data_IF_924506117892
#
_entry.id   IF_924506117892
#
_cell.length_a   1.000
_cell.length_b   1.000
_cell.length_c   1.000
_cell.angle_alpha   90.00
_cell.angle_beta   90.00
_cell.angle_gamma   90.00
#
_symmetry.space_group_name_H-M   'P 1'
#
loop_
_entity.id
_entity.type
_entity.pdbx_description
1 polymer ?
#
# COMPACT_ATOMS: atom_id res chain seq x y z
N UNK A 1 -9.72 -2.85 10.68
CA UNK A 1 -8.31 -2.99 10.34
C UNK A 1 -7.32 -1.62 10.49
N UNK A 2 -8.79 -0.81 10.28
CA UNK A 2 -8.31 0.81 9.54
C UNK A 2 -8.49 1.82 10.89
N UNK A 3 -9.00 1.38 11.48
CA UNK A 3 -10.16 1.92 12.84
C UNK A 3 -8.81 2.12 13.83
N UNK A 4 -8.13 1.33 14.36
CA UNK A 4 -6.77 1.29 14.91
C UNK A 4 -5.49 2.75 14.53
N UNK A 5 -5.65 2.64 13.56
CA UNK A 5 -4.63 3.74 13.11
C UNK A 5 -4.74 5.11 13.18
N UNK A 6 -6.52 5.43 13.00
CA UNK A 6 -7.10 6.40 13.27
C UNK A 6 -7.00 7.48 14.68
N UNK A 7 -6.20 6.44 15.88
CA UNK A 7 -6.43 6.71 17.18
C UNK A 7 -4.49 7.16 17.29
N UNK A 8 -3.76 7.15 16.12
CA UNK A 8 -2.41 7.91 16.35
C UNK A 8 -1.87 8.96 16.16
N UNK A 9 -2.21 9.88 17.12
CA UNK A 9 -1.99 11.62 16.93
C UNK A 9 -0.92 12.06 16.25
N UNK A 10 0.43 11.06 15.18
CA UNK A 10 1.26 11.49 14.35
C UNK A 10 1.50 10.74 13.27
N UNK A 11 -0.20 10.15 13.14
CA UNK A 11 -0.12 9.33 11.96
C UNK A 11 -1.28 10.19 10.88
N UNK A 12 -1.09 10.47 9.67
CA UNK A 12 -1.55 10.84 8.66
C UNK A 12 -2.34 9.68 7.99
N UNK A 13 -3.17 9.49 7.53
CA UNK A 13 -3.60 8.06 6.64
C UNK A 13 -3.80 9.01 4.84
N UNK A 14 -3.24 7.91 4.36
CA UNK A 14 -3.33 8.45 2.97
C UNK A 14 -4.13 7.27 2.06
N UNK A 15 -5.29 7.97 1.78
CA UNK A 15 -6.07 6.94 1.09
C UNK A 15 -5.65 6.20 -0.14
N UNK A 16 -5.71 4.44 -0.18
CA UNK A 16 -5.39 4.31 -1.70
C UNK A 16 -6.39 4.58 -2.53
N UNK A 17 -6.48 4.92 -3.37
CA UNK A 17 -7.23 4.76 -4.99
C UNK A 17 -7.69 3.92 -5.57
N UNK A 18 -6.91 2.70 -5.62
CA UNK A 18 -7.16 1.36 -6.41
C UNK A 18 -7.96 0.98 -5.96
N UNK A 19 -8.87 1.22 -4.21
CA UNK A 19 -9.91 0.21 -4.24
C UNK A 19 -10.63 1.49 -4.56
N UNK A 20 -10.44 2.54 -5.04
CA UNK A 20 -11.95 3.14 -5.29
C UNK A 20 -12.43 3.14 -7.09
N UNK A 21 -11.21 2.75 -7.34
CA UNK A 21 -11.17 1.94 -9.00
C UNK A 21 -11.73 0.84 -8.78
N UNK A 22 -11.80 0.27 -8.28
CA UNK A 22 -11.88 -1.71 -7.93
C UNK A 22 -13.63 -1.50 -7.35
N UNK A 23 -14.24 -0.69 -6.61
CA UNK A 23 -15.61 -0.38 -6.21
C UNK A 23 -15.96 0.08 -7.39
N UNK A 24 -15.81 1.09 -8.40
CA UNK A 24 -16.20 1.17 -9.70
C UNK A 24 -16.52 0.34 -10.56
N UNK A 25 -15.09 -0.53 -10.79
CA UNK A 25 -14.82 -1.55 -11.80
C UNK A 25 -16.51 -2.72 -11.26
N UNK A 26 -16.17 -3.24 -10.52
CA UNK A 26 -16.93 -4.06 -9.53
C UNK A 26 -18.84 -3.20 -9.94
N UNK A 27 -18.95 -2.09 -9.88
CA UNK A 27 -20.36 -1.27 -10.18
C UNK A 27 -20.53 -1.44 -12.08
N UNK A 28 -19.42 -1.31 -12.50
CA UNK A 28 -20.20 -1.60 -14.06
C UNK A 28 -19.88 -2.68 -14.43
N UNK A 29 -21.29 -2.90 -14.78
CA UNK A 29 -21.92 -4.55 -15.94
C UNK A 29 -20.64 -4.68 -16.97
N UNK A 30 -20.50 -5.85 -17.23
CA UNK A 30 -19.75 -6.09 -18.36
C UNK A 30 -19.91 -6.46 -19.26
N UNK A 31 -21.40 -6.06 -19.80
CA UNK A 31 -21.92 -5.97 -21.24
C UNK A 31 -22.67 -4.71 -21.91
N UNK A 32 -22.01 -3.47 -20.90
CA UNK A 32 -22.87 -2.34 -21.24
C UNK A 32 -21.83 -1.28 -21.67
N UNK A 33 -22.81 -0.03 -22.00
CA UNK A 33 -22.11 0.87 -22.62
C UNK A 33 -21.13 1.63 -22.23
N UNK A 34 -20.39 2.11 -23.05
CA UNK A 34 -19.08 2.43 -21.93
C UNK A 34 -19.63 4.38 -21.59
N UNK A 35 -20.50 4.30 -21.87
CA UNK A 35 -21.09 5.59 -21.09
C UNK A 35 -22.15 5.77 -19.65
N UNK A 36 -21.83 4.37 -19.28
CA UNK A 36 -22.63 3.71 -17.61
C UNK A 36 -21.58 4.95 -16.95
N UNK A 37 -22.27 5.23 -15.62
CA UNK A 37 -22.30 5.73 -14.99
C UNK A 37 -20.60 5.13 -13.82
N UNK A 38 -20.18 3.80 -13.79
CA UNK A 38 -19.57 2.94 -13.12
C UNK A 38 -18.37 3.10 -13.89
N UNK A 39 -18.22 2.89 -15.25
CA UNK A 39 -17.47 3.32 -16.60
C UNK A 39 -16.71 4.43 -16.35
N UNK A 40 -17.77 5.80 -16.28
CA UNK A 40 -17.51 7.29 -15.94
C UNK A 40 -16.42 6.99 -14.83
N UNK A 41 -16.65 6.53 -13.46
CA UNK A 41 -15.70 6.98 -12.14
C UNK A 41 -15.03 5.96 -12.33
N UNK A 42 -14.75 4.56 -13.34
CA UNK A 42 -13.68 3.86 -13.52
C UNK A 42 -12.26 4.95 -14.67
N UNK A 43 -12.90 5.78 -15.96
CA UNK A 43 -12.50 6.49 -16.67
C UNK A 43 -11.81 7.40 -15.85
N UNK A 44 -12.13 8.11 -14.93
CA UNK A 44 -11.62 9.05 -13.64
C UNK A 44 -10.29 8.66 -13.33
N UNK A 45 -10.40 7.46 -12.62
CA UNK A 45 -9.61 6.78 -11.71
C UNK A 45 -8.19 6.10 -12.76
N UNK A 46 -8.71 5.65 -13.77
CA UNK A 46 -7.68 5.40 -14.89
C UNK A 46 -6.66 6.57 -14.89
N UNK A 47 -7.33 7.53 -15.23
CA UNK A 47 -6.84 9.17 -15.58
C UNK A 47 -5.91 9.60 -14.41
N UNK A 48 -6.42 9.85 -13.47
CA UNK A 48 -5.55 9.64 -11.81
C UNK A 48 -4.17 8.79 -12.52
N UNK A 49 -4.38 7.52 -12.67
CA UNK A 49 -3.05 6.54 -12.33
C UNK A 49 -2.22 6.83 -13.99
N UNK A 50 -2.60 7.28 -15.08
CA UNK A 50 -2.06 7.80 -15.99
C UNK A 50 -1.18 8.82 -15.70
N UNK A 51 -1.72 9.37 -15.39
CA UNK A 51 -1.15 10.76 -14.86
C UNK A 51 -0.11 10.65 -13.35
N UNK A 52 -0.03 9.73 -12.69
CA UNK A 52 1.18 9.64 -11.73
C UNK A 52 2.08 8.73 -12.48
N UNK A 53 1.49 7.51 -13.38
CA UNK A 53 2.79 6.78 -14.07
C UNK A 53 3.61 8.14 -15.08
N UNK A 54 2.56 8.74 -15.68
CA UNK A 54 3.35 9.71 -16.37
C UNK A 54 4.48 10.17 -15.43
N UNK A 55 4.53 10.72 -14.15
CA UNK A 55 5.08 11.23 -13.49
C UNK A 55 6.51 10.40 -12.43
N UNK A 56 6.29 9.32 -12.63
CA UNK A 56 7.10 7.97 -12.01
C UNK A 56 8.29 8.80 -12.02
N UNK A 57 9.20 9.43 -12.74
CA UNK A 57 10.47 9.65 -12.84
C UNK A 57 10.79 10.88 -12.35
N UNK A 58 10.01 11.84 -12.09
CA UNK A 58 9.64 12.90 -11.52
C UNK A 58 10.20 12.85 -10.59
N UNK A 59 11.22 14.55 -9.98
CA UNK A 59 11.69 14.56 -8.55
C UNK A 59 10.60 14.80 -7.71
N UNK A 60 10.65 14.16 -6.65
CA UNK A 60 9.47 14.83 -5.64
C UNK A 60 8.97 16.16 -5.49
N UNK A 61 9.46 16.99 -5.88
CA UNK A 61 8.97 18.59 -5.68
C UNK A 61 8.10 18.54 -7.48
N UNK A 62 8.42 17.82 -8.26
CA UNK A 62 8.15 17.86 -9.51
C UNK A 62 7.02 17.86 -9.54
N UNK A 63 6.69 16.09 -9.48
CA UNK A 63 5.33 15.32 -9.05
C UNK A 63 3.98 15.67 -7.99
N UNK A 64 4.86 16.93 -6.69
CA UNK A 64 3.99 17.52 -5.91
C UNK A 64 3.51 18.75 -6.65
N UNK A 65 4.33 19.63 -7.49
CA UNK A 65 3.59 20.54 -8.00
C UNK A 65 2.68 20.05 -9.55
N UNK A 66 3.02 19.00 -10.02
CA UNK A 66 2.05 18.39 -10.72
C UNK A 66 1.01 17.93 -10.19
N UNK A 67 1.24 17.28 -9.16
CA UNK A 67 -0.36 17.28 -8.29
C UNK A 67 -1.26 18.15 -8.10
N UNK A 68 -0.08 19.57 -7.38
CA UNK A 68 -1.24 20.19 -7.23
C UNK A 68 -1.72 21.22 -8.69
N UNK A 69 -1.25 21.00 -10.15
CA UNK A 69 -2.08 21.78 -10.97
C UNK A 69 -2.50 20.75 -11.87
N UNK A 70 -2.57 19.62 -11.74
CA UNK A 70 -3.30 18.87 -13.11
C UNK A 70 -3.79 17.69 -11.69
N UNK A 71 -3.45 17.27 -11.31
CA UNK A 71 -4.18 15.85 -10.14
C UNK A 71 -5.46 16.36 -8.95
N UNK A 72 -4.99 17.81 -8.45
CA UNK A 72 -6.39 18.10 -7.79
C UNK A 72 -7.23 18.31 -8.39
N UNK A 73 -7.76 19.30 -9.37
CA UNK A 73 -8.63 19.78 -10.60
C UNK A 73 -9.28 18.54 -10.73
N UNK A 74 -8.10 17.28 -11.17
CA UNK A 74 -8.96 16.02 -11.37
C UNK A 74 -9.83 15.45 -10.74
N UNK A 75 -9.57 15.51 -9.16
CA UNK A 75 -9.68 14.94 -8.15
C UNK A 75 -11.24 15.75 -7.81
N UNK A 76 -11.18 16.85 -8.01
CA UNK A 76 -12.04 18.31 -7.47
C UNK A 76 -13.91 17.91 -8.38
N UNK A 77 -12.76 17.51 -9.95
CA UNK A 77 -14.54 16.88 -10.78
C UNK A 77 -14.67 15.76 -10.66
N UNK A 78 -13.89 14.78 -10.44
CA UNK A 78 -14.46 13.32 -9.60
C UNK A 78 -15.66 13.48 -8.35
N UNK A 79 -14.86 14.15 -7.49
CA UNK A 79 -15.72 14.31 -6.02
C UNK A 79 -16.67 15.07 -6.40
N UNK A 80 -16.67 16.25 -6.94
CA UNK A 80 -18.21 16.82 -7.61
C UNK A 80 -18.57 16.15 -8.62
N UNK A 81 -18.49 15.55 -9.53
CA UNK A 81 -19.47 14.41 -10.70
C UNK A 81 -20.10 13.54 -8.86
N UNK A 82 -19.42 13.00 -8.50
CA UNK A 82 -19.89 12.11 -7.60
C UNK A 82 -21.20 12.65 -6.65
N UNK A 83 -21.10 13.74 -5.88
CA UNK A 83 -22.15 14.26 -4.89
C UNK A 83 -23.77 15.06 -6.22
N UNK A 84 -23.39 15.06 -7.56
CA UNK A 84 -24.11 15.01 -7.95
C UNK A 84 -24.74 13.84 -9.20
N UNK A 85 -24.70 12.89 -8.41
CA UNK A 85 -25.14 11.34 -8.61
C UNK A 85 -26.63 11.21 -8.34
N UNK A 86 -27.82 10.89 -8.87
CA UNK A 86 -28.53 10.24 -8.02
C UNK A 86 -28.55 8.84 -8.17
N UNK A 87 -27.80 8.19 -7.26
CA UNK A 87 -28.08 6.45 -7.31
C UNK A 87 -28.70 5.80 -6.23
N UNK A 88 -29.67 4.72 -6.60
CA UNK A 88 -29.96 4.04 -5.53
C UNK A 88 -29.12 3.78 -4.33
N UNK A 89 -29.57 3.95 -2.82
CA UNK A 89 -28.86 3.40 -1.95
C UNK A 89 -28.80 2.16 -1.93
N UNK A 90 -27.16 1.45 -1.52
CA UNK A 90 -27.18 0.33 -1.10
C UNK A 90 -26.43 -0.33 -2.29
N UNK A 91 -26.95 -0.05 -4.02
CA UNK A 91 -26.71 -0.51 -5.13
C UNK A 91 -24.87 -0.26 -5.19
N UNK A 92 -24.60 -1.20 -5.99
CA UNK A 92 -22.94 -1.26 -5.96
C UNK A 92 -22.25 0.63 -6.60
N UNK A 93 -22.43 0.72 -6.91
CA UNK A 93 -22.94 2.42 -7.92
C UNK A 93 -22.39 2.84 -6.06
N UNK A 94 -23.66 3.21 -5.78
CA UNK A 94 -24.17 4.09 -4.64
C UNK A 94 -22.79 3.56 -3.10
N UNK A 95 -22.39 2.39 -3.56
CA UNK A 95 -21.37 2.45 -2.34
C UNK A 95 -19.95 2.64 -2.76
N UNK A 96 -19.81 2.58 -4.50
CA UNK A 96 -18.20 3.26 -4.71
C UNK A 96 -18.34 4.69 -4.55
N UNK A 97 -19.73 5.62 -4.78
CA UNK A 97 -19.98 6.93 -4.60
C UNK A 97 -19.78 7.24 -2.79
N UNK A 98 -20.56 6.56 -2.38
CA UNK A 98 -20.02 6.72 -0.70
C UNK A 98 -18.96 6.38 -0.11
N UNK A 99 -18.26 5.31 -0.33
CA UNK A 99 -17.03 5.53 -0.05
C UNK A 99 -16.17 6.30 -0.32
N UNK A 100 -16.17 6.83 -1.58
CA UNK A 100 -15.41 8.23 -2.35
C UNK A 100 -15.73 9.07 -1.20
N UNK A 101 -16.73 9.70 -1.38
CA UNK A 101 -17.57 10.84 -1.17
C UNK A 101 -16.78 10.44 1.15
N UNK A 102 -16.98 9.56 1.47
CA UNK A 102 -16.86 9.33 2.70
C UNK A 102 -15.38 9.64 3.12
N UNK A 103 -14.64 9.13 2.41
CA UNK A 103 -13.19 9.26 2.69
C UNK A 103 -12.25 10.47 1.64
N UNK A 104 -12.84 11.68 1.11
CA UNK A 104 -12.66 12.38 0.27
C UNK A 104 -11.24 12.98 0.69
N UNK A 105 -11.25 13.62 2.05
CA UNK A 105 -9.87 14.00 2.94
C UNK A 105 -9.16 13.57 3.33
N UNK A 106 -8.97 11.96 3.05
CA UNK A 106 -8.25 11.00 3.22
C UNK A 106 -7.32 10.53 1.96
N UNK A 107 -8.23 10.50 0.83
CA UNK A 107 -7.72 10.41 -0.58
C UNK A 107 -7.06 12.05 -1.31
N UNK A 108 -7.50 13.01 -0.38
CA UNK A 108 -6.58 14.06 -0.83
C UNK A 108 -5.20 14.30 -0.53
N UNK A 109 -4.88 13.50 0.60
CA UNK A 109 -3.61 13.62 1.65
C UNK A 109 -2.60 13.26 0.44
N UNK A 110 -2.70 12.50 -0.75
CA UNK A 110 -1.28 12.74 -1.05
C UNK A 110 -1.05 13.55 -2.20
N UNK A 111 -2.35 14.70 -1.79
CA UNK A 111 -1.69 16.11 -2.94
C UNK A 111 -0.27 17.02 -1.54
N UNK A 112 -0.89 16.58 -0.68
CA UNK A 112 0.35 17.18 0.51
C UNK A 112 1.47 16.92 0.38
N UNK A 113 2.01 15.76 -0.39
CA UNK A 113 3.75 15.30 -0.23
C UNK A 113 4.12 14.24 -1.81
N UNK A 114 4.83 14.87 -2.30
CA UNK A 114 5.16 14.15 -3.54
C UNK A 114 5.35 12.85 -3.89
N UNK A 115 6.29 12.34 -2.10
CA UNK A 115 6.68 10.75 -1.61
C UNK A 115 5.48 9.97 -1.29
N UNK A 116 4.31 10.45 -0.84
CA UNK A 116 2.97 9.80 -1.16
C UNK A 116 2.76 9.06 -2.65
N UNK A 117 2.31 7.87 -1.94
CA UNK A 117 1.83 6.96 -3.52
C UNK A 117 0.38 6.88 -3.49
N UNK A 118 -0.33 7.41 -4.44
CA UNK A 118 -1.34 6.74 -5.21
C UNK A 118 -2.25 5.72 -5.09
N UNK A 119 -1.59 4.73 -4.75
CA UNK A 119 -2.08 3.35 -4.38
C UNK A 119 -0.87 2.36 -3.39
N UNK A 120 -1.50 1.84 -2.59
CA UNK A 120 -0.23 0.87 -2.07
C UNK A 120 -0.74 -0.97 -1.86
N UNK A 121 -0.83 -0.86 -3.39
CA UNK A 121 -0.43 -2.36 -3.92
C UNK A 121 0.50 -2.99 -4.35
N UNK A 122 1.86 -2.26 -3.98
CA UNK A 122 3.25 -2.83 -3.62
C UNK A 122 3.15 -3.05 -2.78
N UNK A 123 2.52 -2.53 -1.10
CA UNK A 123 3.09 -2.76 0.26
C UNK A 123 1.64 -3.94 0.41
N UNK A 124 0.44 -4.05 -0.07
CA UNK A 124 0.07 -4.74 0.16
C UNK A 124 0.19 -6.19 -0.57
N UNK A 125 0.66 -6.19 -1.64
CA UNK A 125 1.40 -7.78 -2.56
C UNK A 125 2.45 -8.00 -1.43
N UNK A 126 3.36 -7.15 -1.06
CA UNK A 126 4.27 -8.00 0.16
C UNK A 126 3.99 -8.38 1.55
N UNK A 127 2.72 -8.02 1.49
CA UNK A 127 1.96 -8.37 3.43
C UNK A 127 1.42 -9.37 2.72
N UNK A 128 0.79 -9.74 1.30
CA UNK A 128 -0.23 -10.88 0.90
C UNK A 128 0.42 -12.35 1.23
N UNK A 129 2.12 -11.96 0.91
CA UNK A 129 3.09 -13.45 1.37
C UNK A 129 2.39 -14.11 2.92
N UNK A 130 2.71 -12.94 3.62
CA UNK A 130 2.74 -12.86 5.27
C UNK A 130 1.25 -13.57 5.54
N UNK A 131 0.63 -13.02 5.33
CA UNK A 131 -0.80 -13.35 5.29
C UNK A 131 -1.53 -14.15 4.89
N UNK A 132 -0.91 -15.24 4.22
CA UNK A 132 -1.09 -16.31 3.32
C UNK A 132 -0.31 -17.26 3.79
N UNK A 133 1.17 -17.11 4.57
CA UNK A 133 2.08 -18.05 5.31
C UNK A 133 1.12 -17.95 6.86
N UNK A 134 0.95 -16.66 6.88
CA UNK A 134 0.39 -17.47 9.13
C UNK A 134 -0.55 -18.03 8.95
N UNK A 135 -1.54 -18.17 7.71
CA UNK A 135 -2.43 -19.13 7.89
C UNK A 135 -2.66 -21.07 8.06
N UNK A 136 -0.85 -20.70 7.43
CA UNK A 136 -0.62 -22.36 6.96
C UNK A 136 1.22 -22.83 7.67
N UNK A 137 1.71 -21.88 8.38
CA UNK A 137 2.43 -22.08 9.21
C UNK A 137 2.39 -22.62 10.65
N UNK A 138 3.03 -23.69 10.60
CA UNK A 138 2.92 -24.12 12.09
C UNK A 138 3.49 -23.37 12.84
N UNK A 139 3.15 -22.65 13.69
CA UNK A 139 3.92 -22.09 15.17
C UNK A 139 3.98 -20.43 14.56
N UNK A 140 3.18 -20.21 13.84
CA UNK A 140 3.24 -18.46 13.48
C UNK A 140 2.64 -17.74 14.35
N UNK A 141 1.73 -18.73 16.12
CA UNK A 141 0.82 -17.69 16.65
C UNK A 141 1.47 -17.08 17.94
N UNK A 142 3.05 -17.44 18.25
CA UNK A 142 3.85 -16.92 19.31
C UNK A 142 4.32 -15.55 18.56
N UNK A 143 4.46 -14.67 19.98
CA UNK A 143 5.25 -13.24 19.94
C UNK A 143 6.68 -14.03 18.65
N UNK A 144 7.39 -14.68 19.57
CA UNK A 144 8.55 -15.32 18.63
C UNK A 144 8.81 -15.76 17.44
N UNK A 145 7.38 -16.42 17.04
CA UNK A 145 7.17 -17.29 15.56
C UNK A 145 7.09 -15.76 14.74
N UNK A 146 6.31 -14.83 15.17
CA UNK A 146 5.96 -13.47 14.50
C UNK A 146 7.27 -12.64 14.07
N UNK A 147 8.49 -13.00 15.47
CA UNK A 147 9.30 -11.78 14.98
C UNK A 147 9.94 -12.73 13.82
N UNK A 148 10.29 -14.17 14.46
CA UNK A 148 11.42 -14.56 13.39
C UNK A 148 10.68 -14.68 11.89
N UNK A 149 9.72 -14.76 11.69
CA UNK A 149 8.83 -14.84 10.44
C UNK A 149 9.27 -13.29 9.63
N UNK A 150 8.57 -12.20 10.17
CA UNK A 150 9.14 -11.34 9.95
C UNK A 150 10.29 -10.50 9.40
N UNK A 151 11.52 -11.50 9.75
CA UNK A 151 13.07 -11.38 9.92
C UNK A 151 13.20 -12.18 8.74
N UNK A 152 13.28 -13.17 8.16
CA UNK A 152 12.87 -14.13 7.30
C UNK A 152 12.38 -13.35 5.82
N UNK A 153 11.01 -13.30 6.08
CA UNK A 153 10.48 -12.70 4.69
C UNK A 153 11.20 -11.19 4.89
N UNK A 154 11.71 -10.20 5.67
CA UNK A 154 12.57 -8.58 5.54
C UNK A 154 13.24 -9.42 4.64
N UNK A 155 14.39 -10.39 4.74
CA UNK A 155 15.71 -10.45 3.92
C UNK A 155 14.97 -11.29 2.46
N UNK A 156 14.31 -12.54 2.87
CA UNK A 156 13.91 -12.88 1.37
C UNK A 156 12.92 -11.83 -0.11
N UNK A 157 12.31 -10.74 0.62
CA UNK A 157 11.22 -9.39 -0.23
C UNK A 157 12.68 -8.68 -0.98
N UNK A 158 13.84 -8.38 0.46
CA UNK A 158 15.32 -7.74 -0.20
C UNK A 158 15.47 -8.63 -1.41
N UNK A 159 15.88 -10.24 -1.13
CA UNK A 159 16.62 -10.62 -2.08
C UNK A 159 15.71 -10.50 -3.59
N UNK A 160 14.29 -10.75 -3.72
CA UNK A 160 13.60 -10.39 -4.64
C UNK A 160 13.34 -8.93 -5.42
N UNK A 161 13.70 -8.12 -4.54
CA UNK A 161 13.61 -6.47 -4.66
C UNK A 161 14.99 -6.44 -5.62
N UNK A 162 16.30 -7.15 -5.67
CA UNK A 162 17.63 -6.63 -5.90
C UNK A 162 17.94 -7.74 -7.26
N UNK A 163 16.67 -8.93 -7.94
CA UNK A 163 16.48 -9.72 -8.73
C UNK A 163 17.62 -10.49 -8.26
N UNK A 164 17.88 -10.68 -6.73
CA UNK A 164 18.50 -12.30 -6.22
C UNK A 164 17.51 -13.46 -6.38
N UNK A 165 18.26 -14.85 -6.70
CA UNK A 165 18.10 -15.50 -6.17
C UNK A 165 17.80 -15.96 -4.99
N UNK A 166 16.81 -16.14 -4.64
CA UNK A 166 15.82 -15.97 -2.75
C UNK A 166 16.75 -17.18 -2.39
N UNK A 167 16.92 -18.49 -2.54
CA UNK A 167 17.56 -19.45 -2.10
C UNK A 167 18.94 -19.28 -1.80
N UNK A 168 19.85 -18.67 -2.90
CA UNK A 168 21.21 -18.46 -2.85
C UNK A 168 21.24 -17.63 -1.94
N UNK A 169 20.74 -16.51 -1.93
CA UNK A 169 21.21 -15.53 -1.12
C UNK A 169 20.72 -15.98 0.26
N UNK A 170 19.43 -16.77 0.74
CA UNK A 170 19.34 -17.28 1.71
C UNK A 170 20.50 -18.08 2.32
N UNK A 171 21.12 -19.01 1.64
CA UNK A 171 22.39 -19.66 1.93
C UNK A 171 23.46 -18.92 2.24
N UNK A 172 23.90 -18.17 1.20
CA UNK A 172 24.93 -17.31 1.30
C UNK A 172 24.80 -16.49 2.57
N UNK A 173 23.80 -16.13 3.15
CA UNK A 173 23.69 -15.41 4.35
C UNK A 173 23.74 -16.19 5.59
N UNK A 174 23.11 -17.10 5.28
CA UNK A 174 23.70 -18.63 6.96
C UNK A 174 25.17 -18.98 7.06
N UNK A 175 25.29 -19.29 5.85
CA UNK A 175 27.03 -19.39 5.65
C UNK A 175 28.30 -18.63 6.43
N UNK A 176 27.63 -17.52 5.85
CA UNK A 176 28.28 -16.21 6.06
C UNK A 176 28.35 -15.41 7.11
N UNK A 177 27.11 -14.97 7.80
CA UNK A 177 26.84 -13.99 8.86
C UNK A 177 27.29 -14.55 10.16
N UNK A 178 26.83 -15.91 10.11
CA UNK A 178 27.72 -16.46 11.77
C UNK A 178 29.25 -16.16 11.67
N UNK A 179 29.80 -15.84 10.82
CA UNK A 179 31.23 -16.43 10.35
C UNK A 179 31.77 -14.38 10.76
N UNK A 180 31.01 -13.64 10.38
CA UNK A 180 31.27 -12.13 10.22
C UNK A 180 31.58 -11.39 11.76
N UNK A 181 33.16 -11.16 11.39
CA UNK A 181 33.42 -10.65 13.02
C UNK A 181 32.72 -9.34 13.33
N UNK A 182 32.34 -8.70 12.82
CA UNK A 182 31.48 -7.23 12.82
C UNK A 182 30.47 -7.75 13.80
N UNK A 183 29.57 -8.86 13.50
CA UNK A 183 28.78 -9.11 14.43
C UNK A 183 28.43 -9.61 15.35
N UNK A 184 29.65 -10.65 15.28
CA UNK A 184 30.13 -12.01 16.23
C UNK A 184 30.24 -11.11 17.53
N UNK A 185 30.76 -10.06 17.53
CA UNK A 185 31.29 -9.02 18.76
C UNK A 185 30.31 -8.02 19.34
N UNK A 186 29.23 -8.27 18.75
CA UNK A 186 27.88 -7.73 19.27
C UNK A 186 27.53 -8.40 20.30
N UNK A 187 27.53 -9.48 20.31
CA UNK A 187 26.91 -10.26 21.37
C UNK A 187 27.70 -10.46 22.88
N UNK A 188 28.99 -10.39 22.77
CA UNK A 188 30.14 -10.82 23.76
C UNK A 188 29.97 -9.55 24.73
N UNK A 189 29.34 -8.72 24.70
CA UNK A 189 29.76 -7.17 24.97
C UNK A 189 28.33 -7.32 26.28
N UNK A 190 27.23 -7.73 26.28
CA UNK A 190 26.08 -8.17 27.46
C UNK A 190 27.07 -8.93 28.67
N UNK A 191 27.74 -8.30 29.57
CA UNK A 191 27.96 -8.94 31.12
C UNK A 191 27.52 -10.13 31.30
N UNK A 192 28.43 -11.13 32.04
CA UNK A 192 28.11 -11.81 32.62
C UNK A 192 28.18 -11.45 34.33
N UNK A 193 26.88 -11.54 34.55
CA UNK A 193 26.80 -11.93 35.95
C UNK A 193 27.10 -12.88 36.40
N UNK A 194 28.50 -13.20 37.27
CA UNK A 194 28.81 -14.41 38.08
C UNK A 194 28.03 -14.02 39.05
N UNK A 195 27.45 -15.13 39.46
CA UNK A 195 26.92 -15.43 40.69
C UNK A 195 27.99 -16.09 41.95
N UNK A 196 28.13 -14.84 43.31
CA UNK A 196 28.55 -15.09 44.39
C UNK A 196 27.71 -14.90 45.09
#
# INVERSE_FOLDING_TARGET
>A
MWSAYRQLDKAQLVGCWAHVRRKFFEATPKKTDKTSLGAKGLAYCDRLFSLENDWADLSTEERLHKRQTELAPLMDEFFNWCRNQAVLPGSKLGTAMEYSLKYETTFRTVLSDGDLVLSNNMAERAMKTLVMGRKNWLFSQSFEGAKSTAIILSLLETAKRHGLDAEKYMTYLLEHLPNEETLAKKRSSGGLFTMG
#
